data_IF_972380037444
#
_entry.id   IF_972380037444
#
_cell.length_a   1.000
_cell.length_b   1.000
_cell.length_c   1.000
_cell.angle_alpha   90.00
_cell.angle_beta   90.00
_cell.angle_gamma   90.00
#
_symmetry.space_group_name_H-M   'P 1'
#
loop_
_entity.id
_entity.type
_entity.pdbx_description
1 polymer ?
#
# COMPACT_ATOMS: atom_id res chain seq x y z
N UNK A 1 -16.09 9.28 19.53
CA UNK A 1 -15.08 8.44 18.65
C UNK A 1 -15.58 8.40 17.33
N UNK A 2 -15.45 9.39 16.37
CA UNK A 2 -16.14 8.84 15.00
C UNK A 2 -15.50 7.64 14.32
N UNK A 3 -16.34 7.25 14.08
CA UNK A 3 -16.04 5.70 13.00
C UNK A 3 -14.79 6.15 12.02
N UNK A 4 -14.01 6.04 12.45
CA UNK A 4 -12.72 6.31 10.51
C UNK A 4 -12.96 5.27 9.46
N UNK A 5 -13.76 4.04 10.07
CA UNK A 5 -14.01 3.07 9.04
C UNK A 5 -15.49 2.85 8.41
N UNK A 6 -16.12 3.78 8.25
CA UNK A 6 -17.12 3.81 7.73
C UNK A 6 -17.32 2.86 6.24
N UNK A 7 -17.70 1.82 6.83
CA UNK A 7 -17.68 0.59 5.12
C UNK A 7 -19.09 0.60 4.51
N UNK A 8 -19.67 1.52 4.16
CA UNK A 8 -21.26 0.85 3.61
C UNK A 8 -21.25 0.44 2.36
N UNK A 9 -21.84 -0.94 2.61
CA UNK A 9 -21.86 -2.28 1.43
C UNK A 9 -21.98 -1.31 -0.09
N UNK A 10 -21.22 -1.45 -0.43
CA UNK A 10 -20.84 -1.34 -2.35
C UNK A 10 -21.58 -2.35 -2.80
N UNK A 11 -22.62 -2.12 -3.62
CA UNK A 11 -23.32 -3.21 -4.13
C UNK A 11 -23.18 -2.89 -5.65
N UNK A 12 -22.14 -4.19 -5.93
CA UNK A 12 -21.22 -4.14 -7.09
C UNK A 12 -22.38 -4.79 -7.85
N UNK A 13 -23.35 -5.76 -7.72
CA UNK A 13 -24.14 -6.25 -8.56
C UNK A 13 -25.11 -5.71 -10.09
N UNK A 14 -25.34 -4.70 -10.37
CA UNK A 14 -26.25 -3.65 -11.05
C UNK A 14 -25.50 -2.62 -11.52
N UNK A 15 -24.07 -2.33 -11.95
CA UNK A 15 -24.26 -1.95 -13.30
C UNK A 15 -24.23 -2.30 -14.55
N UNK A 16 -25.02 -1.97 -15.77
CA UNK A 16 -25.11 -2.54 -17.24
C UNK A 16 -24.29 -1.99 -17.89
N UNK A 17 -23.57 -2.97 -18.78
CA UNK A 17 -22.47 -2.58 -19.56
C UNK A 17 -22.52 -1.56 -20.44
N UNK A 18 -21.94 -0.09 -19.99
CA UNK A 18 -21.71 0.62 -21.43
C UNK A 18 -20.43 0.51 -22.02
N UNK A 19 -19.94 -0.16 -22.82
CA UNK A 19 -18.62 -0.44 -23.85
C UNK A 19 -19.16 -0.72 -24.84
N UNK A 20 -19.67 -0.79 -26.02
CA UNK A 20 -19.41 -0.97 -27.32
C UNK A 20 -18.86 -0.07 -28.33
N UNK A 21 -17.62 -0.34 -28.86
CA UNK A 21 -17.37 0.49 -30.08
C UNK A 21 -16.44 0.87 -29.74
N UNK A 22 -14.54 0.87 -29.67
CA UNK A 22 -13.53 1.72 -30.06
C UNK A 22 -12.83 1.25 -30.63
N UNK A 23 -12.38 1.42 -31.89
CA UNK A 23 -11.26 1.28 -32.73
C UNK A 23 -11.37 2.58 -33.56
N UNK A 24 -10.64 3.71 -32.92
CA UNK A 24 -10.20 4.66 -33.49
C UNK A 24 -9.27 5.11 -32.63
N UNK A 25 -7.78 5.70 -32.95
CA UNK A 25 -7.20 6.10 -32.13
C UNK A 25 -8.33 6.98 -31.45
N UNK A 26 -7.74 7.42 -30.40
CA UNK A 26 -8.90 8.62 -29.34
C UNK A 26 -7.55 9.96 -29.21
N UNK A 27 -8.27 11.00 -30.04
CA UNK A 27 -7.48 11.92 -29.48
C UNK A 27 -6.98 12.15 -27.80
N UNK A 28 -5.77 12.49 -28.25
CA UNK A 28 -5.01 12.57 -26.60
C UNK A 28 -6.02 13.67 -25.42
N UNK A 29 -6.39 12.99 -24.38
CA UNK A 29 -7.34 13.64 -23.59
C UNK A 29 -6.71 14.51 -22.86
N UNK A 30 -7.38 16.03 -22.87
CA UNK A 30 -7.24 17.41 -22.86
C UNK A 30 -6.64 17.54 -21.51
N UNK A 31 -6.90 16.37 -20.14
CA UNK A 31 -6.20 16.44 -19.51
C UNK A 31 -4.41 15.72 -19.16
N UNK A 32 -4.16 15.57 -20.41
CA UNK A 32 -2.57 15.55 -20.49
C UNK A 32 -2.12 16.45 -20.99
N UNK A 33 -2.85 17.85 -21.35
CA UNK A 33 -2.23 19.10 -21.44
C UNK A 33 -1.40 19.92 -20.05
N UNK A 34 -0.13 20.08 -20.31
CA UNK A 34 0.21 20.97 -19.12
C UNK A 34 1.45 19.58 -18.67
N UNK A 35 1.50 18.78 -18.98
CA UNK A 35 2.32 17.44 -19.06
C UNK A 35 3.91 17.72 -19.47
N UNK A 36 4.55 17.58 -18.84
CA UNK A 36 6.43 17.87 -19.56
C UNK A 36 6.56 15.72 -20.52
N UNK A 37 7.64 15.91 -21.07
CA UNK A 37 7.75 14.58 -22.21
C UNK A 37 7.56 13.62 -21.08
N UNK A 38 8.40 13.88 -19.80
CA UNK A 38 8.75 12.65 -19.44
C UNK A 38 7.47 12.05 -18.39
N UNK A 39 6.62 13.08 -17.83
CA UNK A 39 5.33 13.20 -17.09
C UNK A 39 4.46 12.35 -18.52
N UNK A 40 4.18 12.83 -19.83
CA UNK A 40 3.88 12.13 -20.45
C UNK A 40 3.93 10.38 -20.58
N UNK A 41 5.21 10.47 -20.84
CA UNK A 41 5.64 8.88 -20.82
C UNK A 41 5.09 8.22 -19.84
N UNK A 42 5.95 8.62 -18.77
CA UNK A 42 4.91 7.85 -17.27
C UNK A 42 3.17 7.27 -17.54
N UNK A 43 2.86 8.43 -18.20
CA UNK A 43 1.31 8.18 -18.31
C UNK A 43 1.03 7.60 -19.42
N UNK A 44 1.84 7.49 -20.29
CA UNK A 44 1.41 6.71 -21.62
C UNK A 44 1.81 4.91 -21.39
N UNK A 45 2.96 4.95 -20.75
CA UNK A 45 3.48 3.28 -20.38
C UNK A 45 2.82 2.53 -19.48
N UNK A 46 1.90 2.33 -20.06
CA UNK A 46 0.56 1.64 -19.19
C UNK A 46 1.13 0.17 -18.67
N UNK A 47 1.53 -0.37 -19.74
CA UNK A 47 1.55 -1.96 -19.82
C UNK A 47 3.39 -1.99 -18.98
N UNK A 48 3.21 -3.36 -18.83
CA UNK A 48 4.53 -3.47 -17.69
C UNK A 48 4.61 -2.49 -16.53
N UNK A 49 5.85 -3.15 -15.52
CA UNK A 49 6.24 -2.84 -14.48
C UNK A 49 6.99 -1.42 -15.03
N UNK A 50 6.45 -0.32 -13.95
CA UNK A 50 7.60 0.86 -14.49
C UNK A 50 7.72 1.70 -12.91
N UNK A 51 8.76 2.36 -12.49
CA UNK A 51 9.26 3.01 -11.74
C UNK A 51 9.19 4.02 -11.95
N UNK A 52 9.03 5.39 -11.20
CA UNK A 52 9.17 6.37 -11.72
C UNK A 52 9.34 7.12 -10.27
N UNK A 53 10.83 7.61 -10.44
CA UNK A 53 12.37 8.53 -9.61
C UNK A 53 11.77 9.77 -10.16
N UNK A 54 11.32 9.98 -8.64
CA UNK A 54 10.69 11.88 -8.92
C UNK A 54 10.95 12.34 -7.57
N UNK A 55 11.69 13.70 -7.49
CA UNK A 55 12.04 14.64 -6.38
C UNK A 55 10.51 14.87 -5.65
N UNK A 56 10.88 15.77 -4.94
CA UNK A 56 9.66 17.00 -4.32
C UNK A 56 9.61 17.62 -6.01
N UNK A 57 7.98 17.99 -5.35
CA UNK A 57 7.47 19.05 -6.61
C UNK A 57 7.89 18.71 -7.94
N UNK A 58 8.08 17.40 -8.37
CA UNK A 58 7.88 17.09 -9.38
C UNK A 58 6.64 16.73 -9.92
N UNK A 59 5.78 16.66 -9.29
CA UNK A 59 4.59 16.49 -9.85
C UNK A 59 4.03 14.80 -10.26
N UNK A 60 4.71 14.05 -9.45
CA UNK A 60 4.39 12.69 -8.93
C UNK A 60 2.98 12.25 -8.93
N UNK A 61 2.02 12.97 -7.81
CA UNK A 61 0.46 12.84 -7.52
C UNK A 61 -0.17 13.46 -9.31
N UNK A 62 0.45 14.23 -9.65
CA UNK A 62 -0.42 14.75 -11.31
C UNK A 62 0.22 13.42 -12.22
N UNK A 63 1.36 13.10 -12.38
CA UNK A 63 1.23 11.73 -12.95
C UNK A 63 0.73 10.63 -12.59
N UNK A 64 0.52 9.60 -11.50
CA UNK A 64 -0.30 9.11 -10.91
C UNK A 64 -1.94 9.21 -11.25
N UNK A 65 -2.24 10.70 -10.85
CA UNK A 65 -3.79 11.04 -11.39
C UNK A 65 -4.31 11.21 -12.58
N UNK A 66 -2.94 11.04 -13.47
CA UNK A 66 -3.48 11.23 -14.50
C UNK A 66 -3.21 10.17 -15.72
N UNK A 67 -2.41 9.44 -15.32
CA UNK A 67 -2.18 7.72 -15.89
C UNK A 67 -3.64 7.05 -15.27
N UNK A 68 -3.74 7.01 -13.78
CA UNK A 68 -5.05 6.25 -13.73
C UNK A 68 -6.40 6.76 -14.75
N UNK A 69 -6.30 8.43 -15.21
CA UNK A 69 -7.34 8.17 -16.12
C UNK A 69 -7.50 8.48 -17.01
N UNK A 70 -6.04 7.88 -17.85
CA UNK A 70 -5.81 7.34 -19.04
C UNK A 70 -6.18 5.99 -19.12
N UNK A 71 -5.90 4.98 -18.40
CA UNK A 71 -5.83 3.39 -18.29
C UNK A 71 -7.35 3.66 -18.49
N UNK A 72 -7.96 4.15 -17.69
CA UNK A 72 -9.62 3.64 -17.50
C UNK A 72 -10.11 4.26 -18.86
N UNK A 73 -9.32 5.47 -19.29
CA UNK A 73 -10.04 5.64 -21.26
C UNK A 73 -9.91 5.67 -22.10
N UNK A 74 -8.39 4.75 -21.95
CA UNK A 74 -7.93 4.26 -23.38
C UNK A 74 -7.57 1.90 -22.88
N UNK A 75 -7.77 1.68 -21.95
CA UNK A 75 -7.04 0.67 -21.79
C UNK A 75 -8.16 -0.40 -21.57
N UNK A 76 -9.71 -0.08 -22.19
CA UNK A 76 -10.63 -1.10 -21.56
C UNK A 76 -10.83 -1.52 -20.38
N UNK A 77 -10.41 -1.39 -19.21
CA UNK A 77 -10.12 -1.87 -18.12
C UNK A 77 -11.46 -1.12 -17.15
N UNK A 78 -12.40 -2.30 -16.00
CA UNK A 78 -13.36 -1.67 -15.67
C UNK A 78 -12.62 -0.60 -14.50
N UNK A 79 -13.16 0.21 -13.52
CA UNK A 79 -12.57 0.63 -12.47
C UNK A 79 -11.99 -0.09 -11.41
N UNK A 80 -13.00 -1.29 -10.95
CA UNK A 80 -12.79 -2.00 -9.91
C UNK A 80 -11.26 -2.94 -10.34
N UNK A 81 -10.73 -2.87 -11.72
CA UNK A 81 -9.18 -3.46 -11.99
C UNK A 81 -8.10 -2.53 -11.54
N UNK A 82 -8.51 -1.29 -11.37
CA UNK A 82 -7.29 -0.28 -10.77
C UNK A 82 -7.15 -0.45 -9.23
N UNK A 83 -6.12 -0.94 -8.64
CA UNK A 83 -5.87 -0.47 -7.48
C UNK A 83 -4.79 0.55 -7.30
N UNK A 84 -4.97 1.15 -6.09
CA UNK A 84 -4.22 2.77 -6.29
C UNK A 84 -4.03 3.02 -4.30
N UNK A 85 -3.02 2.57 -4.10
CA UNK A 85 -2.45 2.42 -2.94
C UNK A 85 -1.47 3.87 -2.37
N UNK A 86 -1.89 4.42 -1.88
CA UNK A 86 -1.41 5.50 -0.75
C UNK A 86 -0.43 5.76 0.38
N UNK A 87 0.03 6.21 0.94
CA UNK A 87 0.68 6.25 2.56
C UNK A 87 -0.01 7.10 3.23
N UNK A 88 -1.32 7.93 3.32
CA UNK A 88 -2.60 8.42 4.09
C UNK A 88 -3.57 8.63 3.50
N UNK A 89 -4.49 8.30 4.27
CA UNK A 89 -5.95 8.74 4.07
C UNK A 89 -6.15 10.18 2.99
N UNK A 90 -5.42 11.09 3.64
CA UNK A 90 -5.29 12.43 3.52
C UNK A 90 -5.27 12.51 2.02
N UNK A 91 -4.03 11.82 1.62
CA UNK A 91 -3.54 11.64 0.57
C UNK A 91 -4.48 11.03 -0.55
N UNK A 92 -4.95 9.74 -0.21
CA UNK A 92 -5.89 8.88 -1.05
C UNK A 92 -7.11 10.06 -1.50
N UNK A 93 -7.96 10.69 -0.27
CA UNK A 93 -8.83 11.44 -0.84
C UNK A 93 -8.14 12.91 -1.62
N UNK A 94 -7.27 13.25 -1.39
CA UNK A 94 -6.89 14.63 -2.73
C UNK A 94 -6.84 13.86 -3.99
N UNK A 95 -6.25 12.45 -4.23
CA UNK A 95 -6.00 11.82 -5.09
C UNK A 95 -7.65 11.22 -5.86
N UNK A 96 -8.07 11.03 -5.20
CA UNK A 96 -9.90 10.99 -5.56
C UNK A 96 -10.66 11.94 -5.84
N UNK A 97 -10.31 13.44 -5.42
CA UNK A 97 -10.81 14.37 -5.83
C UNK A 97 -10.59 14.66 -7.31
N UNK A 98 -9.14 14.66 -7.42
CA UNK A 98 -8.47 15.29 -8.60
C UNK A 98 -9.02 14.24 -9.68
N UNK A 99 -8.84 12.55 -9.48
CA UNK A 99 -9.35 11.87 -10.71
C UNK A 99 -10.69 12.09 -10.84
N UNK A 100 -11.35 12.80 -10.01
CA UNK A 100 -13.01 12.71 -10.23
C UNK A 100 -12.95 14.32 -11.14
N UNK A 101 -11.98 15.01 -10.97
CA UNK A 101 -12.39 16.26 -12.10
C UNK A 101 -12.38 15.58 -13.50
N UNK A 102 -11.70 14.32 -13.85
CA UNK A 102 -11.14 13.81 -15.06
C UNK A 102 -12.17 13.12 -15.44
N UNK A 103 -13.10 11.88 -14.51
CA UNK A 103 -13.69 10.47 -14.93
C UNK A 103 -14.83 10.72 -13.88
N UNK A 104 -15.15 11.88 -13.55
CA UNK A 104 -16.56 11.61 -12.87
C UNK A 104 -16.30 11.06 -11.61
N UNK A 105 -18.00 10.64 -11.29
CA UNK A 105 -18.07 9.33 -9.99
C UNK A 105 -17.60 8.31 -10.25
N UNK A 106 -17.09 7.67 -11.33
CA UNK A 106 -16.61 6.30 -12.25
C UNK A 106 -15.25 6.20 -11.14
N UNK A 107 -14.74 7.31 -10.49
CA UNK A 107 -14.02 6.89 -9.50
C UNK A 107 -13.91 6.51 -8.08
N UNK A 108 -15.23 6.22 -7.95
CA UNK A 108 -15.66 5.41 -6.48
C UNK A 108 -15.74 4.03 -6.83
N UNK A 109 -15.78 3.61 -7.82
CA UNK A 109 -15.32 2.29 -7.85
C UNK A 109 -14.26 1.94 -8.27
N UNK A 110 -12.93 2.78 -8.04
CA UNK A 110 -11.75 2.58 -8.10
C UNK A 110 -11.25 1.92 -6.78
N UNK A 111 -10.42 0.45 -6.48
CA UNK A 111 -9.83 0.68 -5.55
C UNK A 111 -8.56 1.47 -4.84
N UNK A 112 -8.55 2.45 -4.64
CA UNK A 112 -8.09 3.84 -4.15
C UNK A 112 -8.15 3.84 -2.82
N UNK A 113 -7.30 3.85 -2.02
CA UNK A 113 -6.95 4.30 -0.58
C UNK A 113 -5.65 4.25 0.14
N UNK A 114 -5.46 3.58 1.50
CA UNK A 114 -4.06 3.60 2.22
C UNK A 114 -4.04 1.71 2.06
N UNK A 115 -2.93 1.02 2.35
CA UNK A 115 -2.50 -0.29 2.47
C UNK A 115 -3.69 -0.65 3.32
N UNK A 116 -3.50 -0.12 4.58
CA UNK A 116 -4.10 -0.63 5.53
C UNK A 116 -5.93 -0.68 5.30
N UNK A 117 -6.58 0.59 4.71
CA UNK A 117 -8.06 0.53 4.05
C UNK A 117 -8.31 -0.72 3.19
N UNK A 118 -7.50 -0.44 2.01
CA UNK A 118 -7.84 -2.33 1.33
C UNK A 118 -7.40 -3.09 2.12
N UNK A 119 -6.63 -3.32 2.69
CA UNK A 119 -6.29 -4.76 3.13
C UNK A 119 -7.59 -5.21 4.45
N UNK A 120 -8.12 -4.28 5.17
CA UNK A 120 -9.91 -4.24 5.94
C UNK A 120 -10.94 -4.91 4.93
N UNK A 121 -10.49 -4.37 3.59
CA UNK A 121 -11.53 -5.14 2.90
C UNK A 121 -11.84 -6.05 2.53
N UNK A 122 -10.13 -6.61 2.19
CA UNK A 122 -9.99 -7.82 2.54
C UNK A 122 -10.47 -8.49 3.29
N UNK A 123 -9.51 -8.04 4.14
CA UNK A 123 -9.92 -8.85 5.52
C UNK A 123 -11.54 -9.34 5.95
N UNK A 124 -12.51 -8.27 5.97
CA UNK A 124 -13.64 -8.25 6.20
C UNK A 124 -14.37 -9.34 5.00
N UNK A 125 -13.88 -9.52 3.83
CA UNK A 125 -14.29 -10.46 2.68
C UNK A 125 -13.94 -11.67 3.35
N UNK A 126 -12.76 -12.31 4.06
CA UNK A 126 -12.63 -13.59 4.67
C UNK A 126 -12.00 -13.67 5.53
N UNK A 127 -12.46 -12.89 6.85
CA UNK A 127 -11.94 -13.02 8.13
C UNK A 127 -11.95 -14.27 8.66
N UNK A 128 -12.38 -15.59 8.35
CA UNK A 128 -12.08 -17.04 8.83
C UNK A 128 -11.12 -17.47 9.01
N UNK A 129 -10.35 -17.12 7.60
CA UNK A 129 -9.12 -17.20 6.73
C UNK A 129 -7.86 -16.68 8.04
N UNK A 130 -8.30 -15.74 8.74
CA UNK A 130 -7.39 -15.24 9.58
C UNK A 130 -7.79 -15.79 11.42
N UNK A 131 -8.79 -16.60 11.22
CA UNK A 131 -9.38 -17.24 12.72
C UNK A 131 -10.54 -16.00 13.12
N UNK A 132 -10.57 -15.06 12.74
CA UNK A 132 -11.15 -14.17 12.76
C UNK A 132 -12.73 -14.20 12.82
N UNK A 133 -14.33 -13.57 13.77
CA UNK A 133 -15.24 -13.59 13.41
C UNK A 133 -15.74 -12.23 12.32
N UNK A 134 -17.03 -12.13 11.45
CA UNK A 134 -17.34 -11.24 10.83
C UNK A 134 -16.72 -9.81 11.28
N UNK A 135 -17.19 -9.94 12.36
CA UNK A 135 -17.25 -8.25 13.58
C UNK A 135 -16.25 -8.08 13.94
N UNK A 136 -15.11 -8.52 13.56
CA UNK A 136 -13.39 -8.11 14.65
C UNK A 136 -13.64 -6.60 14.49
N UNK A 137 -12.75 -5.83 15.12
CA UNK A 137 -12.45 -4.86 15.90
C UNK A 137 -11.27 -4.68 15.75
N UNK A 138 -10.58 -3.58 15.38
CA UNK A 138 -9.48 -3.07 15.42
C UNK A 138 -9.01 -2.31 16.96
N UNK A 139 -7.95 -2.93 17.59
CA UNK A 139 -7.74 -2.65 19.43
C UNK A 139 -6.57 -1.68 19.56
N UNK A 140 -6.26 -0.96 20.13
CA UNK A 140 -5.28 -0.35 20.99
C UNK A 140 -4.79 -1.61 21.88
N UNK A 141 -3.27 -1.79 21.99
CA UNK A 141 -2.94 -2.59 22.25
C UNK A 141 -1.55 -2.98 23.27
N UNK A 142 -2.00 -1.71 23.91
CA UNK A 142 -1.06 -1.23 25.31
C UNK A 142 -1.26 -2.37 26.26
N UNK A 143 -2.42 -2.22 26.67
CA UNK A 143 -3.27 -2.65 27.64
C UNK A 143 -3.39 -4.43 27.68
N UNK A 144 -3.47 -5.14 26.63
CA UNK A 144 -2.78 -6.15 26.59
C UNK A 144 -2.01 -6.59 26.68
N UNK A 145 -0.89 -6.33 26.12
CA UNK A 145 0.45 -6.50 26.69
C UNK A 145 1.01 -5.99 27.91
N UNK A 146 0.24 -5.12 28.86
CA UNK A 146 0.74 -4.99 30.33
C UNK A 146 -0.20 -6.22 31.18
N UNK A 147 -1.09 -6.69 30.98
CA UNK A 147 -1.64 -7.78 31.25
C UNK A 147 -0.90 -9.10 31.34
N UNK A 148 -0.76 -9.26 29.64
CA UNK A 148 0.13 -10.40 29.55
C UNK A 148 1.57 -10.14 30.61
N UNK A 149 2.19 -9.31 30.95
CA UNK A 149 3.49 -9.05 31.49
C UNK A 149 2.41 -9.21 33.09
N UNK A 150 1.83 -8.68 33.57
CA UNK A 150 1.67 -9.30 34.75
C UNK A 150 1.14 -10.55 35.08
N UNK A 151 0.03 -11.20 34.26
CA UNK A 151 -0.22 -12.56 34.45
C UNK A 151 1.06 -13.44 34.42
N UNK A 152 2.23 -13.64 34.43
CA UNK A 152 3.17 -14.07 33.41
C UNK A 152 4.15 -13.72 34.66
N UNK A 153 4.14 -12.68 35.38
CA UNK A 153 4.88 -12.34 36.69
C UNK A 153 6.24 -11.73 35.95
N UNK A 154 6.26 -11.00 34.58
CA UNK A 154 7.26 -10.80 33.74
C UNK A 154 7.41 -9.11 34.49
N UNK A 155 8.77 -8.94 34.52
CA UNK A 155 8.84 -7.53 35.36
C UNK A 155 9.13 -6.38 34.21
N UNK A 156 8.08 -5.28 34.20
CA UNK A 156 7.32 -4.22 33.38
C UNK A 156 8.69 -3.08 33.35
N UNK A 157 9.36 -3.61 34.39
CA UNK A 157 11.02 -2.45 34.46
C UNK A 157 11.73 -2.75 33.40
N UNK A 158 11.94 -3.82 33.09
CA UNK A 158 12.52 -4.45 32.02
C UNK A 158 12.51 -4.46 30.54
N UNK A 159 11.12 -5.42 30.63
CA UNK A 159 9.85 -5.02 29.45
C UNK A 159 8.75 -3.93 29.69
N UNK A 160 8.69 -2.91 29.55
CA UNK A 160 7.91 -1.76 29.49
C UNK A 160 7.12 -2.30 27.75
N UNK A 161 5.83 -2.41 28.33
CA UNK A 161 4.68 -2.80 27.07
C UNK A 161 4.89 -1.79 26.10
N UNK A 162 5.10 -0.83 25.84
CA UNK A 162 5.58 0.08 24.70
C UNK A 162 6.65 -0.34 23.70
N UNK A 163 8.07 -0.80 24.53
CA UNK A 163 8.99 -1.58 23.78
C UNK A 163 8.54 -2.81 23.34
N UNK A 164 8.05 -3.51 23.96
CA UNK A 164 7.57 -4.57 23.24
C UNK A 164 6.76 -4.78 22.28
N UNK A 165 5.49 -4.08 22.47
CA UNK A 165 5.14 -3.35 21.11
C UNK A 165 5.81 -3.24 19.92
N UNK A 166 6.94 -1.86 20.22
CA UNK A 166 7.77 -1.67 18.88
C UNK A 166 8.23 -2.84 18.43
N UNK A 167 8.97 -4.12 19.37
CA UNK A 167 9.38 -5.18 18.26
C UNK A 167 7.73 -6.08 17.98
N UNK A 168 7.02 -6.17 18.45
CA UNK A 168 6.36 -7.12 17.57
C UNK A 168 5.31 -6.50 16.51
N UNK A 169 5.70 -4.87 16.58
CA UNK A 169 5.19 -4.31 15.24
C UNK A 169 6.41 -4.47 14.04
N UNK A 170 7.76 -4.55 14.45
CA UNK A 170 9.08 -4.65 13.71
C UNK A 170 8.48 -6.06 12.95
N UNK A 171 8.33 -7.09 13.88
CA UNK A 171 8.08 -8.42 13.70
C UNK A 171 6.97 -8.29 12.20
N UNK A 172 5.94 -7.64 12.59
CA UNK A 172 4.45 -7.78 11.62
C UNK A 172 4.89 -6.90 9.94
N UNK A 173 5.98 -5.65 10.33
CA UNK A 173 6.33 -4.92 9.44
C UNK A 173 7.42 -5.60 8.42
N UNK A 174 8.02 -6.80 9.07
CA UNK A 174 8.82 -7.75 8.44
C UNK A 174 8.28 -8.98 7.49
N UNK A 175 6.57 -9.27 7.53
CA UNK A 175 6.24 -10.58 7.48
C UNK A 175 5.93 -11.72 8.33
N UNK A 176 6.22 -11.38 9.37
CA UNK A 176 6.93 -12.57 10.23
C UNK A 176 5.60 -12.69 11.45
N UNK A 177 4.84 -13.83 10.87
CA UNK A 177 3.71 -14.51 11.87
C UNK A 177 5.11 -15.23 13.19
N UNK A 178 4.20 -15.89 14.15
CA UNK A 178 4.79 -16.53 14.72
C UNK A 178 5.39 -17.70 14.38
N UNK A 179 4.67 -18.36 13.41
CA UNK A 179 5.39 -19.75 13.04
C UNK A 179 6.34 -19.59 12.06
N UNK A 180 6.79 -18.26 11.26
CA UNK A 180 7.94 -17.59 10.21
C UNK A 180 8.83 -17.57 11.53
N UNK A 181 8.95 -17.30 12.52
CA UNK A 181 10.13 -16.72 13.52
C UNK A 181 10.89 -17.88 13.93
N UNK A 182 12.27 -18.07 13.49
CA UNK A 182 12.93 -19.06 13.41
C UNK A 182 13.49 -19.35 14.88
N UNK A 183 14.37 -20.50 14.89
CA UNK A 183 14.30 -21.07 16.36
C UNK A 183 15.30 -20.38 17.26
N UNK A 184 15.99 -19.51 16.76
CA UNK A 184 16.97 -18.77 17.79
C UNK A 184 16.28 -17.43 18.54
N UNK A 185 15.00 -17.76 17.78
CA UNK A 185 14.32 -16.44 18.40
C UNK A 185 13.46 -17.10 19.59
N UNK A 186 12.77 -18.60 19.70
CA UNK A 186 12.12 -19.27 20.28
C UNK A 186 12.48 -18.96 21.77
N UNK A 187 13.48 -18.65 22.28
CA UNK A 187 14.03 -18.73 23.86
C UNK A 187 13.96 -17.18 23.78
N UNK A 188 13.38 -16.44 23.60
CA UNK A 188 13.06 -15.19 23.27
C UNK A 188 12.04 -14.86 24.01
N UNK A 189 11.94 -14.34 25.53
CA UNK A 189 10.47 -13.25 25.72
C UNK A 189 9.83 -12.81 25.84
N UNK A 190 9.96 -11.65 24.21
CA UNK A 190 9.19 -11.06 23.27
C UNK A 190 8.44 -11.86 22.31
N UNK A 191 9.54 -13.13 21.73
CA UNK A 191 8.56 -13.96 20.95
C UNK A 191 7.11 -15.07 21.81
N UNK A 192 7.49 -15.15 23.22
CA UNK A 192 6.51 -15.44 23.83
C UNK A 192 5.60 -14.81 24.04
N UNK A 193 6.20 -13.35 24.37
CA UNK A 193 4.70 -12.05 24.67
C UNK A 193 4.04 -11.95 23.46
N UNK A 194 4.51 -12.68 22.21
CA UNK A 194 3.85 -11.90 21.04
C UNK A 194 3.19 -13.34 20.28
N UNK A 195 3.13 -14.65 20.67
CA UNK A 195 2.52 -15.32 21.27
C UNK A 195 1.01 -14.98 21.91
N UNK A 196 1.67 -14.86 22.86
CA UNK A 196 0.27 -14.84 23.88
C UNK A 196 -0.32 -13.48 23.44
N UNK A 197 -0.11 -12.73 23.10
CA UNK A 197 -0.54 -11.25 22.43
C UNK A 197 -1.31 -11.39 21.05
N UNK A 198 -1.00 -12.52 20.17
CA UNK A 198 -1.81 -13.19 19.33
C UNK A 198 -2.96 -13.64 19.44
N UNK A 199 -2.67 -14.66 20.60
CA UNK A 199 -3.89 -15.81 20.98
C UNK A 199 -4.75 -14.98 21.83
N UNK A 200 -4.32 -14.17 22.35
CA UNK A 200 -4.93 -12.84 23.26
C UNK A 200 -6.38 -11.95 22.24
N UNK A 201 -5.70 -11.57 21.39
CA UNK A 201 -6.27 -10.77 20.15
C UNK A 201 -7.37 -11.47 19.24
N UNK A 202 -6.73 -12.77 19.23
CA UNK A 202 -8.06 -13.84 18.61
C UNK A 202 -9.11 -14.63 19.31
N UNK A 203 -9.18 -14.04 20.63
CA UNK A 203 -10.30 -14.88 21.35
C UNK A 203 -10.81 -13.29 22.16
N UNK A 204 -10.33 -12.10 21.47
CA UNK A 204 -11.27 -10.88 21.55
C UNK A 204 -11.96 -10.92 20.35
N UNK A 205 -11.59 -11.41 19.13
CA UNK A 205 -12.00 -10.82 17.87
C UNK A 205 -11.50 -9.59 17.62
N UNK A 206 -10.47 -9.45 17.55
CA UNK A 206 -9.69 -8.28 17.75
C UNK A 206 -8.37 -8.23 16.71
N UNK A 207 -7.92 -6.99 15.87
CA UNK A 207 -6.81 -7.25 15.43
C UNK A 207 -6.10 -6.04 15.93
N UNK A 208 -4.15 -5.60 15.53
CA UNK A 208 -4.33 -4.55 15.45
C UNK A 208 -3.77 -3.89 14.18
N UNK A 209 -3.17 -3.20 13.74
CA UNK A 209 -2.61 -2.48 12.98
C UNK A 209 -1.98 -3.59 11.76
N UNK A 210 -0.81 -3.86 12.77
CA UNK A 210 0.28 -4.57 12.04
C UNK A 210 -0.55 -6.13 11.55
N UNK A 211 -1.37 -6.40 12.27
CA UNK A 211 -2.36 -7.71 11.98
C UNK A 211 -3.22 -7.51 10.52
N UNK A 212 -3.51 -6.13 10.40
CA UNK A 212 -4.12 -5.85 9.27
C UNK A 212 -3.19 -6.44 7.89
N UNK A 213 -2.54 -6.04 7.59
CA UNK A 213 -1.25 -6.48 6.52
C UNK A 213 -0.61 -7.85 6.73
N UNK A 214 -0.22 -8.03 7.63
CA UNK A 214 0.19 -9.83 7.81
C UNK A 214 -0.53 -11.03 7.53
N UNK A 215 -1.92 -10.31 8.31
CA UNK A 215 -3.10 -11.47 7.84
C UNK A 215 -3.32 -11.27 6.16
N UNK A 216 -3.88 -10.55 5.81
CA UNK A 216 -4.02 -10.59 4.27
C UNK A 216 -2.78 -11.08 3.26
N UNK A 217 -1.76 -10.95 3.82
CA UNK A 217 -0.34 -11.27 3.33
C UNK A 217 -0.93 -12.60 3.73
N UNK A 218 -0.92 -13.28 4.72
CA UNK A 218 -0.63 -15.09 5.16
C UNK A 218 -1.52 -15.70 4.44
N UNK A 219 -3.28 -15.13 4.23
CA UNK A 219 -4.34 -15.53 3.49
C UNK A 219 -4.12 -15.52 2.20
N UNK A 220 -3.22 -14.94 2.13
CA UNK A 220 -3.17 -14.69 0.03
C UNK A 220 -1.92 -15.54 -0.26
N UNK A 221 -1.04 -15.61 1.25
CA UNK A 221 -0.15 -16.89 1.01
C UNK A 221 -0.47 -18.33 0.52
N UNK A 222 -1.25 -18.90 1.58
CA UNK A 222 -1.99 -19.85 2.19
C UNK A 222 -3.31 -20.15 0.92
N UNK A 223 -3.44 -19.22 0.35
CA UNK A 223 -4.78 -19.43 0.20
C UNK A 223 -4.89 -19.07 -1.65
N UNK A 224 -4.27 -19.92 -2.61
CA UNK A 224 -4.35 -19.57 -4.24
C UNK A 224 -5.25 -19.16 -4.87
N UNK A 225 -6.49 -19.87 -4.64
CA UNK A 225 -8.04 -19.27 -4.96
C UNK A 225 -8.85 -17.37 -4.69
N UNK A 226 -8.23 -17.12 -3.41
CA UNK A 226 -7.98 -16.26 -2.97
C UNK A 226 -6.73 -14.98 -3.39
N UNK A 227 -5.78 -15.67 -3.88
CA UNK A 227 -4.67 -14.85 -4.32
C UNK A 227 -4.90 -14.38 -6.14
N UNK A 228 -5.42 -15.42 -6.41
CA UNK A 228 -6.12 -15.55 -7.96
C UNK A 228 -6.96 -14.36 -7.99
N UNK A 229 -7.90 -14.70 -7.34
CA UNK A 229 -9.32 -13.62 -7.32
C UNK A 229 -8.32 -12.42 -7.39
N UNK A 230 -7.80 -12.06 -6.18
CA UNK A 230 -7.22 -10.66 -6.51
C UNK A 230 -6.47 -10.01 -7.13
N UNK A 231 -5.22 -11.19 -8.01
CA UNK A 231 -4.90 -10.85 -9.02
C UNK A 231 -5.34 -10.70 -10.48
N UNK A 232 -6.88 -11.46 -10.68
CA UNK A 232 -7.62 -11.06 -11.77
C UNK A 232 -8.41 -10.15 -11.95
N UNK A 233 -8.66 -9.78 -10.47
CA UNK A 233 -9.11 -8.08 -10.03
C UNK A 233 -8.23 -7.20 -10.73
N UNK A 234 -7.07 -6.73 -10.05
CA UNK A 234 -6.09 -6.02 -10.00
C UNK A 234 -5.27 -6.07 -11.23
N UNK A 235 -6.00 -5.42 -12.57
CA UNK A 235 -4.50 -5.44 -13.59
C UNK A 235 -4.28 -4.49 -13.79
N UNK A 236 -3.82 -3.09 -12.80
CA UNK A 236 -3.51 -2.13 -12.85
C UNK A 236 -2.95 -1.71 -11.69
N UNK A 237 -1.63 -1.83 -10.69
CA UNK A 237 -1.85 -1.01 -9.59
C UNK A 237 -0.47 0.12 -9.47
N UNK A 238 -1.18 1.02 -8.41
CA UNK A 238 -0.25 2.14 -8.62
C UNK A 238 -0.12 2.29 -7.08
N UNK A 239 0.99 2.81 -7.03
CA UNK A 239 1.69 3.07 -5.39
C UNK A 239 2.07 4.37 -5.71
N UNK A 240 1.96 5.16 -4.64
CA UNK A 240 2.75 6.26 -4.20
C UNK A 240 3.38 6.55 -3.15
N UNK A 241 4.55 7.29 -3.32
CA UNK A 241 5.60 7.98 -2.12
C UNK A 241 6.07 6.01 -1.65
N UNK A 242 6.73 5.18 -2.64
CA UNK A 242 7.29 3.48 -2.73
C UNK A 242 8.22 3.48 -1.67
N UNK A 243 9.56 4.25 -1.44
CA UNK A 243 10.13 4.46 -0.89
C UNK A 243 9.83 4.22 0.95
N UNK A 244 8.19 4.78 1.19
CA UNK A 244 8.06 4.27 2.53
C UNK A 244 7.64 3.14 2.70
N UNK A 245 7.41 1.90 2.20
CA UNK A 245 6.95 1.01 1.65
C UNK A 245 7.82 0.38 3.08
N UNK A 246 7.05 -0.81 3.54
CA UNK A 246 7.83 -1.99 4.60
C UNK A 246 7.96 -2.97 3.86
N UNK A 247 7.95 -4.24 4.45
CA UNK A 247 8.23 -5.62 3.96
C UNK A 247 7.31 -6.41 3.91
N UNK A 248 6.05 -5.83 4.40
CA UNK A 248 4.95 -6.90 4.88
C UNK A 248 3.69 -5.90 3.04
N UNK A 249 4.32 -5.00 3.00
CA UNK A 249 3.37 -4.07 1.97
C UNK A 249 4.12 -4.36 0.76
N UNK A 250 5.30 -3.99 0.49
CA UNK A 250 6.09 -4.46 -0.48
C UNK A 250 6.03 -6.41 -1.17
N UNK A 251 5.56 -7.01 -0.21
CA UNK A 251 5.45 -8.54 -0.44
C UNK A 251 3.84 -8.59 -0.87
N UNK A 252 3.17 -7.58 -0.54
CA UNK A 252 1.43 -7.82 -0.81
C UNK A 252 1.55 -7.19 -2.14
N UNK A 253 2.17 -6.18 -2.73
CA UNK A 253 2.16 -5.84 -3.62
C UNK A 253 2.40 -6.57 -4.78
N UNK A 254 3.88 -7.36 -4.67
CA UNK A 254 4.76 -8.32 -5.25
C UNK A 254 3.53 -9.48 -5.77
N UNK A 255 2.59 -9.82 -4.41
CA UNK A 255 1.92 -11.27 -5.19
C UNK A 255 1.12 -10.57 -5.66
N UNK A 256 0.27 -9.44 -5.59
CA UNK A 256 -1.07 -8.82 -6.09
C UNK A 256 -0.32 -9.08 -8.05
N UNK A 257 0.75 -8.10 -7.65
CA UNK A 257 0.91 -7.84 -8.88
C UNK A 257 1.28 -8.69 -10.39
N UNK A 258 1.85 -10.22 -10.07
CA UNK A 258 2.18 -11.22 -10.29
C UNK A 258 1.34 -11.39 -11.53
N UNK A 259 0.57 -11.65 -11.82
CA UNK A 259 -0.45 -12.35 -12.81
C UNK A 259 -0.58 -10.90 -14.32
N UNK A 260 -0.44 -9.99 -13.87
CA UNK A 260 -0.46 -9.02 -15.37
C UNK A 260 1.04 -7.60 -15.39
N UNK A 261 1.81 -7.92 -13.89
CA UNK A 261 2.91 -7.31 -13.94
C UNK A 261 2.74 -6.05 -14.60
N UNK A 262 1.37 -5.07 -14.52
CA UNK A 262 0.82 -3.66 -14.98
C UNK A 262 0.97 -3.06 -13.24
N UNK A 263 1.91 -2.88 -12.57
CA UNK A 263 2.96 -2.02 -11.70
C UNK A 263 3.40 -0.85 -12.02
N UNK A 264 2.65 0.39 -11.75
CA UNK A 264 3.74 1.62 -11.31
C UNK A 264 3.74 2.01 -10.00
N UNK A 265 5.12 2.29 -9.71
CA UNK A 265 5.60 2.51 -8.03
C UNK A 265 6.16 3.80 -8.56
N UNK A 266 5.53 5.25 -7.69
CA UNK A 266 6.70 6.51 -7.83
C UNK A 266 6.79 6.79 -6.30
N UNK A 267 8.25 6.97 -6.29
CA UNK A 267 8.75 7.54 -5.24
C UNK A 267 9.87 8.00 -5.35
N UNK A 268 10.64 8.43 -4.29
CA UNK A 268 11.75 9.54 -3.70
C UNK A 268 12.76 9.19 -3.07
N UNK A 269 13.81 8.23 -3.02
CA UNK A 269 15.21 7.87 -2.87
C UNK A 269 15.05 9.11 -1.75
N UNK A 270 15.61 10.27 -2.05
CA UNK A 270 16.28 11.26 -1.00
C UNK A 270 15.13 11.78 0.35
N UNK A 271 13.48 11.08 -0.35
CA UNK A 271 12.48 11.39 0.82
C UNK A 271 12.33 10.55 2.01
N UNK A 272 13.11 9.34 1.90
CA UNK A 272 12.79 7.84 2.86
C UNK A 272 13.30 8.65 4.35
N UNK A 273 12.07 9.18 5.21
CA UNK A 273 11.92 9.25 6.32
C UNK A 273 11.90 8.47 7.58
N UNK A 274 10.68 7.67 7.08
CA UNK A 274 9.95 6.58 7.72
C UNK A 274 10.99 5.35 7.72
N UNK A 275 11.82 5.00 8.34
CA UNK A 275 13.09 4.21 8.67
C UNK A 275 12.77 3.76 10.12
N UNK A 276 12.00 4.10 10.70
CA UNK A 276 11.87 4.12 12.11
C UNK A 276 10.60 3.10 12.05
N UNK A 277 10.00 3.58 10.80
CA UNK A 277 8.62 2.47 10.70
C UNK A 277 8.70 1.68 9.93
N UNK A 278 9.78 1.21 10.12
CA UNK A 278 9.94 -0.56 9.25
C UNK A 278 10.17 -0.10 7.66
N UNK A 279 9.75 0.85 6.94
CA UNK A 279 10.13 1.30 5.89
C UNK A 279 11.68 1.29 5.24
N UNK A 280 11.80 0.75 3.98
CA UNK A 280 12.90 -0.05 3.61
C UNK A 280 13.17 0.67 2.37
N UNK A 281 14.06 1.28 2.38
CA UNK A 281 15.02 1.90 1.22
C UNK A 281 15.02 1.12 -0.25
N UNK A 282 15.52 0.23 0.61
CA UNK A 282 15.90 -0.81 -0.79
C UNK A 282 14.68 -1.70 -1.06
N UNK A 283 13.49 -1.23 -0.75
CA UNK A 283 12.44 -1.69 -1.48
C UNK A 283 12.89 -1.03 -2.92
N UNK A 284 13.15 0.34 -3.25
CA UNK A 284 13.21 0.55 -5.12
C UNK A 284 14.49 -0.19 -5.17
N UNK A 285 15.42 -0.43 -4.76
CA UNK A 285 16.25 -1.07 -5.89
C UNK A 285 15.89 -2.68 -5.70
N UNK A 286 15.05 -3.64 -4.71
CA UNK A 286 14.83 -4.66 -5.70
C UNK A 286 13.85 -4.48 -6.52
N UNK A 287 12.96 -3.66 -6.46
CA UNK A 287 11.92 -3.36 -7.87
C UNK A 287 12.40 -3.71 -9.20
N UNK A 288 13.46 -3.49 -9.24
CA UNK A 288 13.78 -3.44 -10.64
C UNK A 288 14.79 -5.39 -11.03
N UNK A 289 15.37 -5.69 -9.62
CA UNK A 289 15.85 -6.86 -9.39
C UNK A 289 14.25 -8.07 -9.63
N UNK A 290 13.10 -7.88 -9.06
CA UNK A 290 11.73 -8.78 -8.74
C UNK A 290 11.44 -8.15 -10.40
N UNK A 291 11.22 -7.25 -10.99
CA UNK A 291 11.07 -6.70 -12.31
C UNK A 291 12.33 -6.44 -13.37
N UNK A 292 12.69 -7.20 -13.88
CA UNK A 292 13.98 -6.90 -14.28
C UNK A 292 13.50 -5.90 -16.27
N UNK A 293 12.41 -6.38 -16.49
CA UNK A 293 11.95 -5.83 -17.93
C UNK A 293 11.51 -4.33 -17.18
N UNK A 294 11.47 -3.99 -15.81
CA UNK A 294 11.03 -2.73 -15.97
C UNK A 294 11.25 -1.75 -16.46
N UNK A 295 10.28 -0.39 -16.79
CA UNK A 295 10.75 0.78 -17.50
C UNK A 295 10.88 1.74 -16.34
N UNK A 296 12.53 2.58 -16.15
CA UNK A 296 12.41 3.43 -15.04
C UNK A 296 12.68 4.53 -15.54
N UNK A 297 11.81 5.61 -15.26
CA UNK A 297 10.81 7.08 -15.77
C UNK A 297 11.67 8.24 -14.30
N UNK A 298 13.08 9.13 -14.90
CA UNK A 298 13.02 10.22 -13.80
C UNK A 298 12.71 11.35 -13.94
N UNK A 299 11.88 12.43 -12.92
CA UNK A 299 11.01 12.92 -12.69
C UNK A 299 12.38 14.40 -11.84
N UNK A 300 13.20 15.21 -13.04
CA UNK A 300 13.80 16.14 -12.08
C UNK A 300 13.40 17.81 -12.70
N UNK A 301 12.40 17.87 -13.06
CA UNK A 301 12.10 19.13 -13.59
C UNK A 301 10.90 19.72 -12.51
N UNK A 302 11.66 20.38 -11.37
CA UNK A 302 10.63 20.99 -9.74
C UNK A 302 9.95 21.91 -10.56
N UNK A 303 8.25 21.62 -9.76
CA UNK A 303 7.17 23.10 -10.10
C UNK A 303 6.76 23.93 -9.20
N UNK A 304 7.38 23.17 -7.95
CA UNK A 304 6.98 23.54 -6.28
C UNK A 304 7.90 24.80 -5.69
N UNK A 305 9.07 24.83 -6.26
CA UNK A 305 10.25 25.54 -5.22
C UNK A 305 11.00 26.64 -6.27
N UNK A 306 11.66 27.52 -6.01
CA UNK A 306 12.70 28.23 -6.69
C UNK A 306 13.78 27.88 -6.79
N UNK A 307 14.74 28.19 -7.45
CA UNK A 307 15.88 27.59 -7.47
C UNK A 307 16.58 27.80 -6.65
N UNK A 308 17.02 28.92 -5.87
CA UNK A 308 17.62 28.37 -4.69
C UNK A 308 17.54 28.23 -3.42
N UNK A 309 16.13 27.57 -3.29
CA UNK A 309 15.51 26.41 -2.48
C UNK A 309 16.29 25.70 -2.82
N UNK A 310 16.51 25.05 -3.72
CA UNK A 310 16.50 23.81 -4.66
C UNK A 310 18.33 23.55 -4.42
N UNK A 311 18.91 24.59 -4.71
CA UNK A 311 20.34 24.20 -4.67
C UNK A 311 20.49 24.38 -3.35
N UNK A 312 20.07 25.20 -2.20
CA UNK A 312 20.49 24.69 -0.63
C UNK A 312 19.85 23.41 -0.18
N UNK A 313 18.86 22.75 -0.57
CA UNK A 313 18.51 21.28 -0.38
C UNK A 313 19.57 20.43 -1.18
N UNK A 314 20.20 20.42 -2.05
CA UNK A 314 20.73 19.48 -3.17
C UNK A 314 21.97 19.81 -2.29
N UNK A 315 22.57 20.37 -1.63
CA UNK A 315 23.67 20.75 -0.91
C UNK A 315 23.87 20.18 0.28
N UNK A 316 22.64 19.88 1.06
CA UNK A 316 22.23 19.09 2.18
C UNK A 316 22.42 17.84 1.95
N UNK A 317 21.44 17.48 1.08
CA UNK A 317 21.30 15.85 0.37
C UNK A 317 22.97 15.42 0.06
N UNK A 318 23.69 15.87 -0.85
CA UNK A 318 24.99 15.95 -1.49
C UNK A 318 25.95 15.49 -0.27
N UNK A 319 25.45 15.47 0.83
CA UNK A 319 26.63 15.32 2.05
C UNK A 319 26.41 14.22 2.97
N UNK A 320 25.10 13.21 2.16
CA UNK A 320 24.27 12.20 2.97
C UNK A 320 25.15 11.13 2.23
#
# INVERSE_FOLDING_TARGET
MSNIFDFSDDNEENAAPIYDNISALKPEPAFSDGLNPEQKEAVRQTEGPLLVLAGAGTGKTKVLTTRLAYILQNNNVRPWNCLVVTFTNRAANEMKERVRQFIGETVNNVWLGTFHSICVKILRKYPELAGLKPNFTILGEERVIKKILQDNSIDEKQYTPQSVLEKISRFKDKGLTIDRITNDFKTNITVFIYKEYQTRLIELNCVDFGDILLYVLDILQKNPDVLKEYQERFRYIMVDEYQDTNVTQYLLLRLLSQKYRNICCVGDDDQSIYSWRGAEIENILKFTEDFPEAVTIRLERNYRSVANILTAASAVISHN
#
